data_IF_879756058362
#
_entry.id   IF_879756058362
#
_cell.length_a   1.000
_cell.length_b   1.000
_cell.length_c   1.000
_cell.angle_alpha   90.00
_cell.angle_beta   90.00
_cell.angle_gamma   90.00
#
_symmetry.space_group_name_H-M   'P 1'
#
loop_
_entity.id
_entity.type
_entity.pdbx_description
1 polymer ?
#
# COMPACT_ATOMS: atom_id res chain seq x y z
N UNK A 1 7.99 0.70 9.28
CA UNK A 1 7.23 0.14 8.45
C UNK A 1 6.00 -0.77 9.81
N UNK A 2 4.66 -1.11 9.14
CA UNK A 2 3.79 -1.71 9.81
C UNK A 2 3.22 -2.76 8.65
N UNK A 3 2.84 -3.83 9.76
CA UNK A 3 2.57 -5.14 8.72
C UNK A 3 0.84 -4.93 8.33
N UNK A 4 0.87 -4.93 7.30
CA UNK A 4 -0.27 -4.83 7.00
C UNK A 4 -1.70 -5.79 6.78
N UNK A 5 -0.86 -7.07 6.90
CA UNK A 5 -1.71 -8.29 6.22
C UNK A 5 -0.34 -9.44 6.53
N UNK A 6 -0.63 -10.59 7.47
CA UNK A 6 -0.13 -12.22 7.44
C UNK A 6 -0.70 -13.08 7.59
N UNK A 7 0.05 -13.90 7.24
CA UNK A 7 -0.71 -15.66 6.62
C UNK A 7 -1.65 -15.90 8.45
N UNK A 8 -1.58 -17.31 8.66
CA UNK A 8 -1.90 -17.78 9.69
C UNK A 8 -1.66 -17.32 11.21
N UNK A 9 -0.47 -16.96 10.83
CA UNK A 9 0.65 -16.50 12.49
C UNK A 9 1.11 -15.21 12.12
N UNK A 10 0.54 -14.15 13.12
CA UNK A 10 1.56 -12.34 12.54
C UNK A 10 3.51 -12.89 13.40
N UNK A 11 3.90 -12.24 11.74
CA UNK A 11 5.39 -12.58 11.61
C UNK A 11 6.22 -12.34 13.14
N UNK A 12 6.82 -12.43 13.85
CA UNK A 12 7.97 -11.89 14.72
C UNK A 12 9.16 -11.31 14.14
N UNK A 13 9.48 -10.39 13.54
CA UNK A 13 10.41 -9.52 12.54
C UNK A 13 11.83 -9.44 13.48
N UNK A 14 12.84 -9.71 13.76
CA UNK A 14 13.76 -9.02 14.28
C UNK A 14 14.55 -8.23 13.67
N UNK A 15 15.51 -7.35 14.46
CA UNK A 15 15.84 -6.18 13.70
C UNK A 15 16.41 -6.28 12.41
N UNK A 16 17.18 -7.18 11.97
CA UNK A 16 18.29 -7.42 10.58
C UNK A 16 16.39 -7.95 9.75
N UNK A 17 15.80 -8.71 10.14
CA UNK A 17 14.47 -8.42 8.93
C UNK A 17 13.68 -7.00 8.67
N UNK A 18 13.45 -6.22 9.67
CA UNK A 18 13.02 -5.27 9.77
C UNK A 18 13.95 -4.35 8.83
N UNK A 19 15.10 -4.47 9.08
CA UNK A 19 16.00 -3.57 8.08
C UNK A 19 16.02 -4.16 6.77
N UNK A 20 16.13 -5.73 5.95
CA UNK A 20 15.53 -5.84 5.11
C UNK A 20 14.47 -5.85 4.37
N UNK A 21 13.84 -5.65 5.07
CA UNK A 21 12.03 -5.22 4.53
C UNK A 21 12.01 -3.67 4.33
N UNK A 22 12.63 -2.62 5.28
CA UNK A 22 13.18 -1.10 4.96
C UNK A 22 13.90 -0.77 3.87
N UNK A 23 14.74 -1.70 3.75
CA UNK A 23 15.89 -1.58 2.75
C UNK A 23 15.14 -2.01 1.34
N UNK A 24 14.54 -2.92 0.67
CA UNK A 24 13.52 -3.51 0.13
C UNK A 24 12.74 -2.42 -0.65
N UNK A 25 11.54 -1.26 0.62
CA UNK A 25 10.99 -0.61 0.18
C UNK A 25 11.70 0.33 -0.41
N UNK A 26 12.63 1.02 0.37
CA UNK A 26 13.85 2.01 -0.01
C UNK A 26 14.25 2.17 -1.38
N UNK A 27 14.75 0.94 -1.93
CA UNK A 27 15.78 1.05 -2.90
C UNK A 27 14.58 -0.05 -4.13
N UNK A 28 13.71 -0.12 -3.68
CA UNK A 28 12.75 -1.00 -4.55
C UNK A 28 13.70 -2.33 -5.48
N UNK A 29 14.67 -2.93 -4.46
CA UNK A 29 14.96 -3.90 -4.72
C UNK A 29 15.15 -5.54 -3.84
N UNK A 30 15.05 -6.71 -4.21
CA UNK A 30 14.88 -7.79 -3.00
C UNK A 30 16.13 -7.64 -2.32
N UNK A 31 15.91 -7.70 -0.87
CA UNK A 31 16.48 -8.41 0.39
C UNK A 31 16.21 -9.56 1.15
N UNK A 32 17.09 -10.19 2.09
CA UNK A 32 17.18 -10.94 3.25
C UNK A 32 17.72 -12.24 2.18
N UNK A 33 16.87 -13.14 2.91
CA UNK A 33 17.61 -14.71 3.05
C UNK A 33 17.27 -14.70 1.37
N UNK A 34 18.82 -15.11 0.61
CA UNK A 34 18.62 -15.45 -0.91
C UNK A 34 18.83 -14.58 -1.71
N UNK A 35 19.20 -13.54 -1.37
CA UNK A 35 19.35 -12.55 -2.05
C UNK A 35 20.51 -11.88 -1.87
N UNK A 36 21.20 -10.71 -2.42
CA UNK A 36 22.38 -10.35 -2.36
C UNK A 36 22.93 -9.14 -1.26
N UNK A 37 21.30 -9.17 -0.44
CA UNK A 37 21.44 -7.36 0.43
C UNK A 37 20.83 -7.75 1.71
N UNK A 38 21.47 -7.72 2.92
CA UNK A 38 21.17 -7.97 4.38
C UNK A 38 20.17 -9.36 4.31
N UNK A 39 21.43 -10.42 3.80
CA UNK A 39 21.33 -11.93 3.72
C UNK A 39 21.41 -12.61 5.17
N UNK A 40 21.42 -12.25 6.21
CA UNK A 40 21.19 -12.89 7.46
C UNK A 40 20.32 -12.95 8.08
N UNK A 41 19.09 -12.21 7.44
CA UNK A 41 17.89 -11.69 7.36
C UNK A 41 17.08 -13.51 7.34
N UNK A 42 16.23 -13.72 8.10
CA UNK A 42 15.53 -14.94 8.25
C UNK A 42 14.47 -15.20 7.22
N UNK A 43 14.34 -13.89 6.54
CA UNK A 43 13.29 -13.49 5.46
C UNK A 43 13.79 -13.20 3.92
N UNK A 44 12.87 -13.30 3.32
CA UNK A 44 13.12 -12.65 2.05
C UNK A 44 12.08 -11.76 1.65
N UNK A 45 12.21 -10.32 1.56
CA UNK A 45 11.61 -9.78 1.15
C UNK A 45 11.52 -9.09 -0.53
N UNK A 46 10.57 -8.80 -0.96
CA UNK A 46 10.32 -8.56 -2.13
C UNK A 46 9.14 -7.24 -2.24
N UNK A 47 9.82 -6.19 -3.42
CA UNK A 47 9.21 -4.91 -3.61
C UNK A 47 7.82 -5.22 -4.04
N UNK A 48 6.63 -4.53 -3.67
CA UNK A 48 5.51 -4.46 -4.83
C UNK A 48 6.18 -3.14 -5.55
N UNK A 49 6.78 -3.11 -6.68
CA UNK A 49 6.84 -1.67 -7.58
C UNK A 49 6.05 -1.68 -8.52
N UNK A 50 5.60 -0.37 -8.45
CA UNK A 50 4.56 -0.41 -9.64
C UNK A 50 5.26 1.11 -10.32
N UNK A 51 4.02 1.93 -11.13
CA UNK A 51 4.35 3.17 -11.59
C UNK A 51 4.44 4.31 -10.76
N UNK A 52 3.74 3.85 -9.57
CA UNK A 52 3.92 5.03 -8.31
C UNK A 52 4.84 5.09 -7.14
N UNK A 53 5.95 4.25 -7.75
CA UNK A 53 7.21 3.90 -7.05
C UNK A 53 7.08 2.17 -6.06
N UNK A 54 7.63 2.20 -5.02
CA UNK A 54 6.97 1.30 -3.96
C UNK A 54 6.19 1.08 -3.09
N UNK A 55 5.03 0.53 -3.53
CA UNK A 55 3.62 0.76 -2.42
C UNK A 55 4.05 0.11 -1.18
N UNK A 56 4.16 -1.26 -1.01
CA UNK A 56 4.54 -2.43 0.13
C UNK A 56 5.46 -3.40 -0.63
N UNK A 57 6.25 -3.76 0.83
CA UNK A 57 7.06 -5.42 0.45
C UNK A 57 6.60 -6.54 1.14
N UNK A 58 6.61 -7.61 0.67
CA UNK A 58 6.45 -8.91 0.42
C UNK A 58 6.82 -9.40 1.36
N UNK A 59 7.02 -10.17 2.44
CA UNK A 59 7.56 -10.74 3.24
C UNK A 59 7.09 -12.43 3.18
N UNK A 60 8.81 -12.98 2.92
CA UNK A 60 8.23 -14.50 2.80
C UNK A 60 9.51 -15.41 3.32
N UNK A 61 8.95 -16.51 4.26
CA UNK A 61 9.42 -17.56 5.04
C UNK A 61 9.44 -18.65 4.77
N UNK A 62 11.16 -19.68 4.46
CA UNK A 62 10.39 -21.07 3.98
C UNK A 62 10.47 -21.47 5.86
N UNK A 63 9.51 -22.24 6.36
CA UNK A 63 9.50 -23.39 7.44
C UNK A 63 10.95 -23.71 7.43
N UNK A 64 11.26 -24.49 6.60
CA UNK A 64 12.30 -25.75 6.27
C UNK A 64 13.98 -24.74 6.56
N UNK A 65 14.07 -23.86 6.86
CA UNK A 65 15.55 -22.76 6.51
C UNK A 65 15.76 -22.76 5.25
N UNK A 66 14.96 -23.22 3.76
CA UNK A 66 15.69 -22.75 2.55
C UNK A 66 15.09 -21.60 2.01
N UNK A 67 15.41 -21.10 1.10
CA UNK A 67 14.83 -20.60 -0.16
C UNK A 67 13.61 -20.46 -0.25
N UNK A 68 12.91 -19.27 0.13
CA UNK A 68 11.36 -19.60 0.39
C UNK A 68 10.81 -18.88 -1.15
N UNK A 69 11.17 -19.36 -1.99
CA UNK A 69 10.98 -19.30 -3.46
C UNK A 69 12.09 -19.73 -4.44
N UNK A 70 11.86 -21.53 -4.52
CA UNK A 70 12.99 -21.95 -5.22
C UNK A 70 13.10 -21.36 -6.70
N UNK A 71 14.23 -21.74 -7.01
CA UNK A 71 14.79 -21.12 -8.02
C UNK A 71 13.84 -21.88 -9.65
N UNK A 72 13.62 -23.09 -9.55
CA UNK A 72 12.44 -23.51 -10.25
C UNK A 72 11.42 -22.78 -10.65
N UNK A 73 11.08 -22.06 -9.95
CA UNK A 73 9.66 -21.27 -9.64
C UNK A 73 9.77 -19.51 -9.64
N UNK A 74 11.10 -19.37 -9.89
CA UNK A 74 11.66 -17.77 -10.03
C UNK A 74 10.61 -17.03 -10.67
N UNK A 75 10.62 -17.46 -11.41
CA UNK A 75 9.69 -16.33 -12.84
C UNK A 75 8.48 -16.50 -12.58
N UNK A 76 7.76 -17.71 -11.95
CA UNK A 76 6.44 -17.70 -12.31
C UNK A 76 6.41 -17.10 -10.46
N UNK A 77 7.11 -16.91 -9.67
CA UNK A 77 6.88 -15.58 -8.38
C UNK A 77 7.15 -14.43 -8.64
N UNK A 78 8.22 -14.16 -9.43
CA UNK A 78 8.30 -12.75 -10.02
C UNK A 78 6.83 -12.39 -10.71
N UNK A 79 6.03 -12.92 -11.84
CA UNK A 79 5.22 -12.66 -12.31
C UNK A 79 4.12 -12.43 -11.44
N UNK A 80 3.99 -13.12 -10.07
CA UNK A 80 2.83 -12.98 -9.24
C UNK A 80 2.81 -12.13 -8.00
N UNK A 81 4.69 -11.87 -8.21
CA UNK A 81 4.43 -10.51 -7.41
C UNK A 81 4.13 -9.15 -8.00
N UNK A 82 4.12 -9.02 -9.36
CA UNK A 82 3.67 -8.09 -10.36
C UNK A 82 2.83 -7.82 -10.64
N UNK A 83 1.74 -9.08 -10.56
CA UNK A 83 0.57 -9.05 -10.74
C UNK A 83 -0.08 -8.52 -9.49
N UNK A 84 0.62 -8.82 -8.07
CA UNK A 84 0.21 -8.51 -7.02
C UNK A 84 0.51 -7.14 -6.69
N UNK A 85 1.24 -6.49 -7.25
CA UNK A 85 2.03 -4.82 -6.90
C UNK A 85 0.88 -3.85 -8.03
N UNK A 86 0.20 -4.65 -8.98
CA UNK A 86 -0.52 -4.01 -9.96
C UNK A 86 -2.10 -4.05 -9.43
N UNK A 87 -2.41 -5.02 -8.44
CA UNK A 87 -3.68 -5.34 -7.29
C UNK A 87 -3.65 -3.85 -6.45
N UNK A 88 -2.41 -3.81 -5.95
CA UNK A 88 -2.54 -2.70 -4.94
C UNK A 88 -2.00 -1.82 -5.33
N UNK A 89 -1.68 -1.48 -6.25
CA UNK A 89 -1.53 0.50 -7.27
C UNK A 89 -3.31 0.06 -7.14
N UNK A 90 -4.15 -0.49 -7.65
CA UNK A 90 -5.16 -0.26 -8.22
C UNK A 90 -5.98 0.00 -7.07
N UNK A 91 -6.09 -0.95 -5.98
CA UNK A 91 -6.40 -0.84 -4.47
C UNK A 91 -6.12 0.77 -4.15
N UNK A 92 -4.88 1.56 -4.44
CA UNK A 92 -4.39 2.72 -3.87
C UNK A 92 -5.18 3.63 -4.06
N UNK A 93 -5.16 3.41 -5.90
CA UNK A 93 -6.02 4.45 -6.70
C UNK A 93 -7.47 4.57 -6.20
N UNK A 94 -8.31 3.37 -6.55
CA UNK A 94 -9.62 3.53 -5.72
C UNK A 94 -10.30 3.89 -4.70
N UNK A 95 -9.09 3.83 -3.64
CA UNK A 95 -9.12 4.52 -1.95
C UNK A 95 -9.15 5.91 -2.16
N UNK A 96 -7.90 6.52 -2.96
CA UNK A 96 -7.84 7.84 -3.52
C UNK A 96 -8.80 8.48 -3.82
N UNK A 97 -9.42 7.69 -4.87
CA UNK A 97 -10.46 8.85 -5.56
C UNK A 97 -11.71 8.57 -4.37
N UNK A 98 -11.73 7.51 -3.96
CA UNK A 98 -13.17 7.77 -3.10
C UNK A 98 -13.11 8.56 -2.44
N UNK A 99 -11.84 9.13 -1.35
CA UNK A 99 -11.52 9.97 -0.42
C UNK A 99 -11.97 11.62 -1.23
N UNK A 100 -11.37 11.62 -2.12
CA UNK A 100 -11.84 12.83 -3.01
C UNK A 100 -12.78 12.88 -3.65
N UNK A 101 -13.67 12.10 -3.79
CA UNK A 101 -15.25 12.36 -3.98
C UNK A 101 -15.85 12.82 -2.58
N UNK A 102 -15.67 12.28 -1.62
CA UNK A 102 -16.08 12.72 -0.29
C UNK A 102 -15.32 14.21 -0.12
N UNK A 103 -14.20 14.55 -0.50
CA UNK A 103 -14.06 16.21 0.18
C UNK A 103 -15.20 16.71 -1.00
N UNK A 104 -15.03 16.28 -1.91
CA UNK A 104 -15.73 17.07 -3.59
C UNK A 104 -17.57 17.02 -2.83
N UNK A 105 -17.89 16.02 -2.18
CA UNK A 105 -19.48 16.10 -1.90
C UNK A 105 -19.27 17.08 -0.96
N UNK A 106 -18.90 16.94 0.05
CA UNK A 106 -18.58 18.20 1.25
C UNK A 106 -19.08 19.21 1.09
N UNK A 107 -17.79 19.91 -0.01
CA UNK A 107 -17.71 20.99 -0.34
C UNK A 107 -18.70 21.87 -0.91
N UNK A 108 -19.38 21.02 -2.48
CA UNK A 108 -20.22 20.62 -2.71
C UNK A 108 -21.38 21.19 -1.49
N UNK A 109 -21.54 20.32 -0.72
CA UNK A 109 -23.07 20.67 -0.14
C UNK A 109 -22.93 21.79 0.44
N UNK A 110 -21.71 22.68 1.16
CA UNK A 110 -21.34 23.41 1.80
C UNK A 110 -21.53 24.58 1.14
N UNK A 111 -20.82 24.70 0.03
CA UNK A 111 -21.67 25.53 -1.16
C UNK A 111 -22.92 25.88 -1.43
N UNK A 112 -24.00 24.83 -1.35
CA UNK A 112 -25.40 25.19 -1.57
C UNK A 112 -26.22 25.37 -0.18
N UNK A 113 -25.55 25.32 0.93
CA UNK A 113 -26.06 25.61 2.00
C UNK A 113 -25.89 27.00 2.16
N UNK A 114 -24.71 27.80 2.01
CA UNK A 114 -24.28 28.95 2.02
C UNK A 114 -25.00 30.13 0.65
N UNK A 115 -25.77 29.09 -0.67
CA UNK A 115 -26.37 29.49 -1.84
C UNK A 115 -27.75 29.94 -0.81
N UNK A 116 -28.21 29.02 -0.30
CA UNK A 116 -29.62 28.79 0.06
C UNK A 116 -29.63 30.04 1.31
N UNK A 117 -28.88 30.23 2.28
CA UNK A 117 -29.02 31.11 3.61
C UNK A 117 -28.67 32.22 2.47
N UNK A 118 -27.89 32.86 1.70
CA UNK A 118 -27.71 34.16 1.07
C UNK A 118 -28.76 34.38 -0.03
N UNK A 119 -29.43 33.63 -0.08
CA UNK A 119 -30.85 33.61 -0.78
C UNK A 119 -32.12 34.07 -0.22
N UNK A 120 -31.83 33.28 1.45
CA UNK A 120 -33.50 33.54 1.99
C UNK A 120 -32.79 35.07 3.25
N UNK A 121 -31.54 35.35 3.10
CA UNK A 121 -30.89 36.88 3.62
C UNK A 121 -31.26 38.07 2.38
N UNK A 122 -31.47 37.57 1.30
CA UNK A 122 -32.16 38.72 0.00
C UNK A 122 -32.68 38.57 -0.41
N UNK A 123 -33.91 37.45 0.20
CA UNK A 123 -35.32 37.82 0.28
C UNK A 123 -35.98 38.64 0.80
N UNK A 124 -36.09 40.29 1.06
CA UNK A 124 -36.41 40.91 1.36
C UNK A 124 -37.87 41.06 2.29
N UNK A 125 -37.47 41.75 2.86
CA UNK A 125 -38.82 42.02 3.83
C UNK A 125 -40.12 43.00 3.64
N UNK A 126 -40.64 42.11 2.38
CA UNK A 126 -41.44 42.70 1.91
C UNK A 126 -42.61 41.55 2.02
N UNK A 127 -43.18 41.47 3.23
CA UNK A 127 -44.22 41.26 3.47
C UNK A 127 -45.17 42.43 3.60
N UNK A 128 -46.08 42.80 2.88
CA UNK A 128 -46.77 44.22 2.83
C UNK A 128 -48.39 43.91 3.86
#
# INVERSE_FOLDING_TARGET
MKITASGQTKPELSSVDRAAAEWAFEHGEAAGRGTNTLTASDWQFRPLKTSLGTLAVLGLRSPSGRDAVPTKRAALAESLIDQAALAHERLKLETDMREMEVVRQRDSLRAALLASLSHDLRTPLTVP
#
